data_IF_690492623112
#
_entry.id   IF_690492623112
#
_cell.length_a   1.000
_cell.length_b   1.000
_cell.length_c   1.000
_cell.angle_alpha   90.00
_cell.angle_beta   90.00
_cell.angle_gamma   90.00
#
_symmetry.space_group_name_H-M   'P 1'
#
loop_
_entity.id
_entity.type
_entity.pdbx_description
1 polymer ?
#
# COMPACT_ATOMS: atom_id res chain seq x y z
N UNK A 1 -39.37 -50.68 -12.24
CA UNK A 1 -39.13 -49.33 -11.83
C UNK A 1 -39.45 -48.32 -13.35
N UNK A 2 -40.23 -48.19 -13.32
CA UNK A 2 -41.59 -47.59 -14.99
C UNK A 2 -41.17 -46.54 -14.94
N UNK A 3 -40.67 -45.72 -16.06
CA UNK A 3 -40.93 -44.76 -16.92
C UNK A 3 -42.51 -44.76 -17.68
N UNK A 4 -43.05 -43.18 -17.30
CA UNK A 4 -43.69 -42.34 -18.49
C UNK A 4 -44.01 -41.40 -18.24
N UNK A 5 -43.40 -40.26 -18.78
CA UNK A 5 -44.01 -39.05 -19.09
C UNK A 5 -45.70 -38.68 -19.55
N UNK A 6 -46.24 -37.58 -19.45
CA UNK A 6 -46.97 -37.16 -19.83
C UNK A 6 -47.78 -35.88 -19.67
N UNK A 7 -47.75 -34.83 -20.77
CA UNK A 7 -47.84 -33.57 -21.24
C UNK A 7 -49.20 -33.32 -21.16
N UNK A 8 -49.93 -31.44 -20.84
CA UNK A 8 -51.34 -30.44 -21.08
C UNK A 8 -52.31 -31.03 -19.99
N UNK A 9 -53.23 -29.77 -19.82
CA UNK A 9 -53.62 -28.80 -20.43
C UNK A 9 -53.65 -27.86 -19.86
N UNK A 10 -53.94 -26.21 -20.25
CA UNK A 10 -55.06 -24.87 -19.89
C UNK A 10 -55.92 -24.97 -19.84
N UNK A 11 -56.53 -23.68 -19.20
CA UNK A 11 -57.64 -22.39 -19.02
C UNK A 11 -58.76 -22.79 -18.28
N UNK A 12 -59.43 -21.38 -18.24
CA UNK A 12 -59.34 -20.25 -17.88
C UNK A 12 -59.78 -19.61 -16.85
N UNK A 13 -59.57 -18.08 -16.64
CA UNK A 13 -60.27 -16.79 -16.03
C UNK A 13 -61.57 -16.39 -16.70
N UNK A 14 -62.84 -16.10 -15.89
CA UNK A 14 -62.98 -14.73 -15.88
C UNK A 14 -64.53 -14.77 -14.20
N UNK A 15 -64.58 -12.77 -14.24
CA UNK A 15 -65.43 -12.36 -13.19
C UNK A 15 -66.71 -12.55 -13.71
N UNK A 16 -67.55 -11.92 -12.12
CA UNK A 16 -69.20 -11.44 -11.92
C UNK A 16 -69.13 -10.80 -10.70
N UNK A 17 -69.34 -10.01 -10.39
CA UNK A 17 -69.97 -8.62 -9.59
C UNK A 17 -70.95 -9.59 -9.18
N UNK A 18 -71.40 -9.15 -8.31
CA UNK A 18 -72.48 -8.71 -7.11
C UNK A 18 -72.58 -7.42 -5.93
N UNK A 19 -73.34 -6.33 -6.09
CA UNK A 19 -73.65 -5.08 -5.64
C UNK A 19 -74.25 -5.94 -4.59
N UNK A 20 -74.95 -5.68 -3.63
CA UNK A 20 -76.26 -4.99 -2.61
C UNK A 20 -75.48 -5.04 -1.39
N UNK A 21 -75.62 -3.62 -0.63
CA UNK A 21 -75.34 -2.84 0.71
C UNK A 21 -76.64 -3.46 1.21
N UNK A 22 -76.27 -3.79 2.70
CA UNK A 22 -76.60 -2.63 3.83
C UNK A 22 -75.64 -2.42 5.26
N UNK A 23 -74.94 -1.63 5.76
CA UNK A 23 -75.58 -0.83 7.14
C UNK A 23 -74.45 -1.49 8.22
N UNK A 24 -73.73 -0.93 8.78
CA UNK A 24 -73.64 -0.63 10.44
C UNK A 24 -72.96 -1.45 10.91
N UNK A 25 -72.05 -2.13 11.51
CA UNK A 25 -71.47 -2.88 13.08
C UNK A 25 -69.78 -2.09 12.94
N UNK A 26 -69.37 -1.41 13.79
CA UNK A 26 -68.14 -0.89 14.41
C UNK A 26 -67.73 -2.18 14.83
N UNK A 27 -66.65 -2.37 14.48
CA UNK A 27 -65.43 -3.11 15.36
C UNK A 27 -63.76 -3.22 15.05
N UNK A 28 -63.68 -1.67 15.16
CA UNK A 28 -62.44 -1.32 16.22
C UNK A 28 -61.24 -2.36 15.46
N UNK A 29 -60.80 -2.41 14.64
CA UNK A 29 -59.07 -2.85 14.61
C UNK A 29 -58.26 -1.40 13.78
N UNK A 30 -57.55 -1.17 15.51
CA UNK A 30 -56.53 0.18 15.16
C UNK A 30 -55.62 -0.54 14.35
N UNK A 31 -55.48 -0.64 13.04
CA UNK A 31 -54.23 -0.66 12.08
C UNK A 31 -53.54 0.19 12.78
N UNK A 32 -52.16 0.06 13.21
CA UNK A 32 -51.53 1.08 12.94
C UNK A 32 -50.96 1.34 12.10
N UNK A 33 -51.06 2.02 10.98
CA UNK A 33 -50.04 2.45 10.09
C UNK A 33 -48.52 2.36 10.11
N UNK A 34 -47.87 1.69 9.59
CA UNK A 34 -46.60 1.57 9.70
C UNK A 34 -46.23 2.57 8.90
N UNK A 35 -45.47 3.69 9.49
CA UNK A 35 -44.98 4.99 8.78
C UNK A 35 -43.89 4.18 7.92
N UNK A 36 -44.15 4.55 6.54
CA UNK A 36 -43.13 4.06 5.30
C UNK A 36 -41.56 4.62 5.66
N UNK A 37 -41.48 5.21 6.21
CA UNK A 37 -40.12 5.86 7.09
C UNK A 37 -39.28 4.57 7.69
N UNK A 38 -40.19 3.66 8.19
CA UNK A 38 -39.61 2.38 8.99
C UNK A 38 -39.01 1.19 7.23
N UNK A 39 -39.26 1.44 6.42
CA UNK A 39 -39.17 0.77 5.39
C UNK A 39 -37.84 0.99 4.52
N UNK A 40 -37.43 2.52 4.52
CA UNK A 40 -36.01 2.93 4.39
C UNK A 40 -34.45 2.39 4.68
N UNK A 41 -34.56 1.38 4.48
CA UNK A 41 -33.24 1.10 5.23
C UNK A 41 -32.26 2.58 4.55
N UNK A 42 -31.97 3.22 5.52
CA UNK A 42 -30.70 4.19 4.64
C UNK A 42 -29.31 3.52 5.02
N UNK A 43 -29.16 2.96 4.11
CA UNK A 43 -27.33 2.72 3.66
C UNK A 43 -26.70 4.38 3.62
N UNK A 44 -25.88 4.18 5.59
CA UNK A 44 -24.58 5.33 5.83
C UNK A 44 -23.77 4.66 5.01
N UNK A 45 -23.33 5.49 3.59
CA UNK A 45 -21.94 5.50 3.23
C UNK A 45 -21.48 4.77 4.29
N UNK A 46 -20.74 3.68 4.00
CA UNK A 46 -19.81 3.02 4.78
C UNK A 46 -18.43 4.16 5.26
N UNK A 47 -18.82 5.13 6.28
CA UNK A 47 -17.34 5.68 6.48
C UNK A 47 -15.98 5.61 6.57
N UNK A 48 -15.84 4.15 6.91
CA UNK A 48 -14.70 3.00 6.80
C UNK A 48 -13.91 2.96 5.48
N UNK A 49 -14.75 2.94 4.17
CA UNK A 49 -13.93 2.90 2.83
C UNK A 49 -13.26 4.09 2.67
N UNK A 50 -13.48 5.17 2.93
CA UNK A 50 -12.81 6.39 2.98
C UNK A 50 -11.17 6.32 3.36
N UNK A 51 -11.29 6.80 4.78
CA UNK A 51 -9.91 6.13 5.82
C UNK A 51 -9.22 5.04 5.14
N UNK A 52 -9.59 3.90 5.01
CA UNK A 52 -8.68 2.97 4.24
C UNK A 52 -7.96 3.33 3.08
N UNK A 53 -8.89 4.02 2.02
CA UNK A 53 -8.41 4.69 0.69
C UNK A 53 -6.87 5.62 1.43
N UNK A 54 -7.41 6.67 2.08
CA UNK A 54 -6.44 7.57 2.17
C UNK A 54 -5.38 7.28 2.93
N UNK A 55 -4.90 6.02 3.99
CA UNK A 55 -4.32 5.76 4.78
C UNK A 55 -3.27 4.94 3.75
N UNK A 56 -3.68 4.10 2.99
CA UNK A 56 -3.08 3.21 1.52
C UNK A 56 -2.29 4.21 1.11
N UNK A 57 -3.02 5.20 0.10
CA UNK A 57 -2.45 6.33 -0.57
C UNK A 57 -0.97 6.87 0.13
N UNK A 58 -1.38 7.70 1.04
CA UNK A 58 -0.41 7.70 2.13
C UNK A 58 0.68 6.74 2.11
N UNK A 59 0.14 5.49 2.44
CA UNK A 59 1.71 4.53 2.82
C UNK A 59 2.69 4.29 1.56
N UNK A 60 1.72 4.18 0.22
CA UNK A 60 2.26 4.09 -1.06
C UNK A 60 3.30 5.40 -1.21
N UNK A 61 3.29 6.17 -0.90
CA UNK A 61 4.06 7.46 -1.30
C UNK A 61 5.25 7.41 0.45
N UNK A 62 4.68 7.16 0.92
CA UNK A 62 6.06 7.50 2.24
C UNK A 62 7.01 6.46 2.34
N UNK A 63 6.24 5.34 1.76
CA UNK A 63 7.68 3.73 1.63
C UNK A 63 8.47 4.31 0.42
N UNK A 64 8.10 4.78 -0.52
CA UNK A 64 9.22 4.98 -1.91
C UNK A 64 9.70 6.29 -1.46
N UNK A 65 9.25 7.35 -0.82
CA UNK A 65 9.87 8.51 -0.35
C UNK A 65 11.46 8.49 0.46
N UNK A 66 10.51 6.90 1.51
CA UNK A 66 11.92 6.56 2.76
C UNK A 66 12.83 6.48 2.09
N UNK A 67 12.54 5.54 1.12
CA UNK A 67 14.02 4.96 0.27
C UNK A 67 14.68 5.88 -0.25
N UNK A 68 14.10 6.89 -0.92
CA UNK A 68 14.91 7.71 -1.67
C UNK A 68 15.72 8.84 -0.80
N UNK A 69 14.97 9.45 0.34
CA UNK A 69 15.61 9.76 1.87
C UNK A 69 16.53 9.58 1.99
N UNK A 70 16.52 8.32 2.04
CA UNK A 70 18.09 7.04 2.39
C UNK A 70 19.20 7.12 1.41
N UNK A 71 19.00 7.02 0.31
CA UNK A 71 19.46 7.33 -0.59
C UNK A 71 19.85 8.72 -0.75
N UNK A 72 19.54 9.53 -0.34
CA UNK A 72 20.16 11.45 -0.72
C UNK A 72 20.92 11.38 0.88
N UNK A 73 20.75 10.52 1.61
CA UNK A 73 21.59 10.73 2.92
C UNK A 73 23.66 11.13 2.77
N UNK A 74 23.78 12.20 2.72
CA UNK A 74 25.30 12.65 3.12
C UNK A 74 25.44 12.33 4.00
N UNK A 75 26.49 11.13 4.71
CA UNK A 75 27.23 10.69 5.55
C UNK A 75 29.11 11.36 5.41
N UNK A 76 29.10 12.16 4.64
CA UNK A 76 30.49 13.02 4.87
C UNK A 76 31.36 13.29 6.24
N UNK A 77 30.34 13.99 7.08
CA UNK A 77 30.42 14.82 8.13
C UNK A 77 30.75 13.50 9.29
N UNK A 78 29.18 12.68 9.39
CA UNK A 78 30.09 10.72 10.18
C UNK A 78 30.92 10.69 9.68
N UNK A 79 31.68 10.19 8.25
CA UNK A 79 32.68 9.15 8.12
C UNK A 79 34.23 10.19 8.48
N UNK A 80 34.06 11.78 8.52
CA UNK A 80 35.25 12.19 9.04
C UNK A 80 35.68 12.81 10.66
N UNK A 81 34.23 12.43 11.11
CA UNK A 81 34.02 12.32 12.91
C UNK A 81 34.89 10.83 12.84
N UNK A 82 34.25 9.90 12.06
CA UNK A 82 34.69 8.34 12.77
C UNK A 82 36.03 8.44 12.30
N UNK A 83 36.78 8.92 11.23
CA UNK A 83 38.17 9.15 11.47
C UNK A 83 39.20 9.48 12.21
N UNK A 84 38.32 10.87 13.22
CA UNK A 84 39.09 11.40 13.76
C UNK A 84 38.85 10.54 15.19
N UNK A 85 37.79 9.80 15.45
CA UNK A 85 37.79 9.03 16.29
C UNK A 85 38.64 7.25 16.38
N UNK A 86 38.50 6.91 15.28
CA UNK A 86 39.40 5.89 15.02
C UNK A 86 39.56 5.21 13.58
N UNK A 87 40.82 5.81 12.84
CA UNK A 87 41.69 6.48 11.78
C UNK A 87 41.85 4.58 11.15
N UNK A 88 41.07 3.57 11.39
CA UNK A 88 41.62 2.72 11.25
C UNK A 88 40.61 1.84 10.22
N UNK A 89 41.07 1.37 9.21
CA UNK A 89 41.06 0.58 8.06
C UNK A 89 39.29 -0.34 8.10
N UNK A 90 39.72 -1.13 8.93
CA UNK A 90 39.10 -2.01 9.83
C UNK A 90 37.34 -1.27 10.36
N UNK A 91 37.34 -0.08 11.00
CA UNK A 91 35.96 0.69 11.19
C UNK A 91 35.54 1.62 10.06
N UNK A 92 36.60 1.48 9.16
CA UNK A 92 35.89 2.30 7.38
C UNK A 92 35.24 0.84 7.15
N UNK A 93 35.74 -0.45 7.19
CA UNK A 93 34.81 -0.82 6.60
C UNK A 93 33.79 -1.63 6.81
N UNK A 94 33.72 -1.83 8.48
CA UNK A 94 32.66 -2.39 9.49
C UNK A 94 31.49 -1.22 9.29
N UNK A 95 31.99 -0.26 9.23
CA UNK A 95 30.62 0.74 8.68
C UNK A 95 30.11 0.85 7.50
N UNK A 96 31.23 0.58 6.57
CA UNK A 96 30.84 0.46 5.11
C UNK A 96 29.76 -0.65 4.66
N UNK A 97 30.16 -1.71 5.00
CA UNK A 97 29.36 -3.05 5.42
C UNK A 97 28.01 -2.67 5.97
N UNK A 98 28.06 -1.95 7.42
CA UNK A 98 26.65 -1.77 7.80
C UNK A 98 25.67 -0.93 6.90
N UNK A 99 26.13 0.30 6.48
CA UNK A 99 25.45 0.86 5.42
C UNK A 99 24.74 0.43 4.31
N UNK A 100 25.27 -0.62 3.59
CA UNK A 100 24.99 -1.52 2.95
C UNK A 100 24.01 -2.49 3.50
N UNK A 101 23.88 -2.66 4.72
CA UNK A 101 22.86 -4.03 5.08
C UNK A 101 21.72 -3.15 5.41
N UNK A 102 22.36 -1.53 5.87
CA UNK A 102 20.81 -1.02 6.16
C UNK A 102 20.23 -0.36 4.45
N UNK A 103 20.78 -0.11 3.80
CA UNK A 103 20.43 -0.26 2.47
C UNK A 103 19.16 -1.10 1.85
N UNK A 104 20.11 -2.28 2.19
CA UNK A 104 19.31 -3.24 1.78
C UNK A 104 18.28 -3.87 2.40
N UNK A 105 18.17 -3.65 4.11
CA UNK A 105 16.81 -3.82 4.78
C UNK A 105 16.09 -2.61 4.49
N UNK A 106 16.40 -1.73 3.89
CA UNK A 106 15.29 -0.66 3.25
C UNK A 106 14.89 -1.15 2.31
N UNK A 107 15.60 -1.60 1.53
CA UNK A 107 14.69 -1.62 -0.25
C UNK A 107 13.86 -3.11 0.32
N UNK A 108 14.45 -4.20 0.82
CA UNK A 108 13.36 -5.02 1.59
C UNK A 108 12.23 -4.86 1.92
N UNK A 109 12.45 -3.90 3.37
CA UNK A 109 10.59 -3.82 3.58
C UNK A 109 9.67 -2.91 2.57
N UNK A 110 10.39 -1.71 1.66
CA UNK A 110 9.93 -1.41 0.36
C UNK A 110 9.12 -2.31 -0.48
N UNK A 111 9.87 -3.75 -0.75
CA UNK A 111 9.43 -4.42 -1.33
C UNK A 111 8.40 -5.16 -0.97
N UNK A 112 9.09 -6.03 0.13
CA UNK A 112 7.82 -6.54 0.71
C UNK A 112 6.61 -5.56 0.98
N UNK A 113 6.08 -4.40 1.27
CA UNK A 113 5.06 -3.84 1.37
C UNK A 113 4.42 -3.71 0.10
N UNK A 114 5.04 -3.37 -1.11
CA UNK A 114 4.26 -3.34 -2.21
C UNK A 114 4.11 -4.66 -2.89
N UNK A 115 4.84 -5.65 -2.59
CA UNK A 115 4.28 -7.39 -3.33
C UNK A 115 3.02 -7.82 -2.01
N UNK A 116 2.94 -7.26 -0.86
CA UNK A 116 1.59 -7.87 0.07
C UNK A 116 0.50 -6.64 -0.92
N UNK A 117 0.76 -5.66 -0.77
CA UNK A 117 -0.01 -4.81 -1.41
C UNK A 117 -0.90 -5.04 -2.60
N UNK A 118 0.29 -5.16 -3.91
CA UNK A 118 -0.51 -5.94 -5.26
C UNK A 118 -1.43 -6.88 -4.94
N UNK A 119 -0.97 -8.06 -4.08
CA UNK A 119 -2.19 -9.05 -3.84
C UNK A 119 -2.79 -8.68 -2.96
N UNK A 120 -2.92 -7.79 -2.29
CA UNK A 120 -4.17 -7.53 -1.47
C UNK A 120 -5.22 -6.78 -2.42
N UNK A 121 -4.87 -6.03 -3.59
CA UNK A 121 -5.45 -5.51 -4.53
C UNK A 121 -6.14 -6.52 -5.81
N UNK A 122 -5.63 -7.48 -6.13
CA UNK A 122 -5.44 -8.57 -6.79
C UNK A 122 -6.81 -8.76 -5.86
N UNK A 123 -7.08 -9.38 -4.98
CA UNK A 123 -8.08 -9.84 -4.19
C UNK A 123 -9.37 -9.10 -4.34
N UNK A 124 -9.05 -7.79 -3.60
CA UNK A 124 -10.48 -6.90 -4.13
C UNK A 124 -10.79 -6.63 -5.50
N UNK A 125 -9.88 -6.52 -6.87
CA UNK A 125 -10.23 -6.54 -7.69
C UNK A 125 -11.06 -7.58 -7.90
N UNK A 126 -10.80 -8.78 -7.61
CA UNK A 126 -11.76 -10.13 -8.29
C UNK A 126 -13.09 -10.33 -7.34
N UNK A 127 -12.75 -9.44 -6.19
CA UNK A 127 -13.92 -9.72 -5.44
C UNK A 127 -15.10 -8.34 -5.89
N UNK A 128 -14.72 -8.05 -6.23
CA UNK A 128 -15.49 -6.53 -6.46
C UNK A 128 -16.23 -6.61 -7.80
N UNK A 129 -15.39 -7.02 -8.77
CA UNK A 129 -15.42 -7.76 -10.12
C UNK A 129 -16.86 -8.47 -10.14
N UNK A 130 -16.92 -9.72 -9.56
CA UNK A 130 -18.15 -10.45 -9.10
C UNK A 130 -19.03 -9.78 -8.78
N UNK A 131 -18.95 -9.02 -8.03
CA UNK A 131 -20.07 -8.03 -7.47
C UNK A 131 -20.87 -6.94 -8.67
N UNK A 132 -20.44 -7.03 -9.39
CA UNK A 132 -20.60 -5.67 -10.58
C UNK A 132 -19.83 -4.57 -10.70
N UNK A 133 -19.31 -4.21 -9.56
CA UNK A 133 -18.59 -2.82 -9.22
C UNK A 133 -17.92 -2.41 -9.94
N UNK A 134 -18.05 -2.54 -11.00
CA UNK A 134 -17.31 -1.76 -12.27
C UNK A 134 -16.37 -0.60 -12.12
N UNK A 135 -16.97 0.13 -11.69
CA UNK A 135 -16.13 1.46 -11.63
C UNK A 135 -15.11 1.61 -10.78
N UNK A 136 -15.41 0.95 -9.17
CA UNK A 136 -14.08 0.27 -8.01
C UNK A 136 -13.19 -0.20 -8.61
N UNK A 137 -13.32 -1.63 -9.35
CA UNK A 137 -12.28 -2.49 -10.22
C UNK A 137 -11.71 -1.45 -11.05
N UNK A 138 -11.68 -0.39 -11.99
CA UNK A 138 -11.37 0.09 -12.84
C UNK A 138 -10.51 0.84 -12.05
N UNK A 139 -10.78 1.70 -10.68
CA UNK A 139 -9.88 2.59 -9.33
C UNK A 139 -8.86 1.76 -9.33
N UNK A 140 -9.24 0.34 -8.75
CA UNK A 140 -8.19 -0.50 -8.28
C UNK A 140 -7.21 -1.14 -9.03
N UNK A 141 -7.17 -0.94 -10.38
CA UNK A 141 -6.57 -1.67 -11.53
C UNK A 141 -5.48 -0.55 -11.50
N UNK A 142 -5.97 0.98 -11.97
CA UNK A 142 -5.09 1.74 -11.81
C UNK A 142 -4.23 1.80 -10.71
N UNK A 143 -4.77 2.22 -9.62
CA UNK A 143 -3.58 1.73 -8.38
C UNK A 143 -2.99 0.69 -8.27
N UNK A 144 -3.13 -0.35 -9.22
CA UNK A 144 -2.27 -1.70 -8.89
C UNK A 144 -0.87 -1.67 -10.08
N UNK A 145 -1.20 -0.50 -11.10
CA UNK A 145 -0.68 -0.15 -12.21
C UNK A 145 0.95 0.60 -11.35
N UNK A 146 0.25 1.48 -10.75
CA UNK A 146 1.33 2.44 -9.97
C UNK A 146 2.07 1.63 -9.12
N UNK A 147 1.47 1.20 -8.38
CA UNK A 147 2.26 -0.35 -7.75
C UNK A 147 3.08 -0.79 -8.38
N UNK A 148 3.01 -1.54 -9.45
CA UNK A 148 3.81 -2.00 -10.32
C UNK A 148 4.78 -1.25 -10.85
N UNK A 149 4.90 -0.18 -10.86
CA UNK A 149 5.67 1.00 -11.47
C UNK A 149 6.70 0.99 -10.57
N UNK A 150 5.96 1.26 -9.16
CA UNK A 150 7.20 1.67 -7.97
C UNK A 150 7.91 0.28 -8.01
N UNK A 151 6.97 -0.48 -7.62
CA UNK A 151 7.98 -1.94 -7.39
C UNK A 151 9.57 -2.36 -8.54
N UNK A 152 8.58 -2.10 -9.19
CA UNK A 152 9.56 -2.26 -11.01
C UNK A 152 10.98 -0.83 -10.45
N UNK A 153 10.93 0.25 -10.17
CA UNK A 153 12.21 0.84 -9.55
C UNK A 153 12.78 0.57 -8.03
N UNK A 154 11.53 -0.21 -7.15
CA UNK A 154 12.53 -0.89 -6.41
C UNK A 154 13.33 -1.93 -6.57
N UNK A 155 13.40 -2.69 -7.33
CA UNK A 155 13.97 -3.85 -8.26
C UNK A 155 15.01 -3.36 -8.77
N UNK A 156 15.09 -1.97 -9.45
CA UNK A 156 15.98 -1.43 -10.42
C UNK A 156 17.15 -1.22 -9.13
N UNK A 157 16.68 -0.12 -8.24
CA UNK A 157 17.76 0.39 -6.88
C UNK A 157 18.56 -1.17 -6.01
N UNK A 158 17.36 -2.47 -5.82
CA UNK A 158 17.80 -3.64 -5.56
C UNK A 158 19.10 -4.02 -6.36
N UNK A 159 19.02 -4.17 -7.49
CA UNK A 159 19.51 -4.61 -8.67
C UNK A 159 21.42 -3.64 -8.85
N UNK A 160 20.84 -2.28 -8.51
CA UNK A 160 22.24 -1.13 -8.34
C UNK A 160 22.91 -1.50 -7.22
N UNK A 161 21.81 -1.59 -6.28
CA UNK A 161 22.61 -1.87 -4.28
C UNK A 161 23.75 -3.26 -4.87
N UNK A 162 23.22 -4.23 -5.08
CA UNK A 162 23.91 -5.35 -5.76
C UNK A 162 24.83 -5.49 -6.20
N UNK A 163 25.12 -5.06 -7.30
CA UNK A 163 26.12 -4.45 -8.67
C UNK A 163 27.14 -3.55 -7.97
N UNK A 164 27.23 -2.32 -6.86
CA UNK A 164 27.61 -1.67 -6.43
C UNK A 164 27.87 -0.69 -7.23
N UNK A 165 26.52 -0.37 -7.84
CA UNK A 165 26.33 0.68 -9.05
C UNK A 165 25.31 1.97 -8.95
N UNK A 166 24.83 2.87 -9.65
CA UNK A 166 23.90 3.93 -9.78
C UNK A 166 24.20 4.67 -8.66
N UNK A 167 22.88 4.91 -8.04
CA UNK A 167 22.25 5.89 -7.01
C UNK A 167 22.70 5.10 -5.89
N UNK A 168 22.42 4.16 -5.69
CA UNK A 168 22.68 3.45 -4.28
C UNK A 168 24.01 3.54 -3.78
N UNK A 169 25.59 3.77 -4.15
CA UNK A 169 26.75 4.13 -4.08
C UNK A 169 27.03 5.57 -3.25
N UNK A 170 25.87 6.71 -3.69
CA UNK A 170 26.18 7.78 -3.04
C UNK A 170 26.40 7.90 -1.28
N UNK A 171 25.49 7.16 -0.77
CA UNK A 171 25.86 6.88 0.78
C UNK A 171 27.33 6.30 0.60
N UNK A 172 27.62 5.60 0.66
CA UNK A 172 29.15 4.67 0.57
C UNK A 172 29.88 5.75 0.12
N UNK A 173 30.30 6.52 -1.04
CA UNK A 173 30.81 7.31 -1.49
C UNK A 173 31.46 8.69 -0.55
N UNK A 174 30.23 9.23 0.01
CA UNK A 174 30.06 10.30 0.57
C UNK A 174 30.74 9.78 1.99
N UNK A 175 30.54 8.61 2.92
CA UNK A 175 31.05 8.14 3.95
C UNK A 175 32.51 7.81 3.75
N UNK A 176 33.09 7.23 2.74
CA UNK A 176 34.46 7.29 2.49
C UNK A 176 35.14 8.58 2.12
N UNK A 177 34.27 9.07 1.35
CA UNK A 177 35.16 10.79 1.45
C UNK A 177 35.32 11.86 2.96
N UNK A 178 33.84 11.69 3.68
CA UNK A 178 34.68 12.40 5.15
C UNK A 178 35.39 11.15 5.89
N UNK A 179 35.38 9.97 5.62
CA UNK A 179 36.62 9.34 6.34
C UNK A 179 38.14 9.93 5.63
N UNK A 180 38.31 9.63 4.00
CA UNK A 180 39.73 9.92 3.82
C UNK A 180 39.63 11.39 4.20
N UNK A 181 39.01 12.69 4.47
CA UNK A 181 38.74 13.86 4.80
C UNK A 181 39.26 14.10 6.12
N UNK A 182 39.16 13.30 7.25
CA UNK A 182 39.60 12.88 8.67
C UNK A 182 40.82 12.51 8.85
N UNK A 183 41.18 10.97 7.83
CA UNK A 183 42.51 11.05 7.80
C UNK A 183 44.24 12.15 7.51
N UNK A 184 43.12 12.59 6.31
CA UNK A 184 44.37 13.71 5.86
C UNK A 184 44.29 15.10 6.69
N UNK A 185 43.16 14.96 7.02
CA UNK A 185 43.02 16.35 8.86
C UNK A 185 44.44 15.84 10.01
N UNK A 186 44.20 14.74 10.68
CA UNK A 186 45.21 14.31 11.36
C UNK A 186 46.45 14.13 10.59
N UNK A 187 46.82 13.89 9.32
CA UNK A 187 48.06 13.53 8.68
C UNK A 187 48.48 14.94 8.90
N UNK A 188 47.98 15.91 8.45
CA UNK A 188 48.51 17.83 8.39
C UNK A 188 48.48 18.20 9.57
N UNK A 189 47.76 17.96 10.90
CA UNK A 189 48.06 18.32 12.08
C UNK A 189 49.47 17.34 12.40
N UNK A 190 49.84 16.13 12.75
CA UNK A 190 51.47 15.74 13.15
C UNK A 190 51.99 16.19 11.77
N UNK A 191 52.06 16.42 10.84
CA UNK A 191 53.17 17.03 9.93
C UNK A 191 53.06 18.17 10.69
N UNK A 192 52.11 19.18 10.94
CA UNK A 192 52.62 20.41 10.85
C UNK A 192 53.20 21.12 12.37
N UNK A 193 52.83 20.00 13.03
CA UNK A 193 53.23 19.90 14.66
C UNK A 193 54.42 19.63 15.13
N UNK A 194 55.46 18.90 14.23
CA UNK A 194 56.18 18.44 14.06
C UNK A 194 57.45 19.65 13.72
N UNK A 195 58.07 20.46 14.83
CA UNK A 195 59.20 21.21 14.27
C UNK A 195 60.24 20.62 14.13
N UNK A 196 60.85 20.50 12.99
CA UNK A 196 62.05 20.44 12.63
C UNK A 196 63.18 21.38 12.94
#
# INVERSE_FOLDING_TARGET
MGIFSFLTSIKPQASTSFDDHPTNATSNINSKTIEEDIFIERDKPSATENIDKEVIEMAITNNLEQLYSFLDKNMESKGYDDALTNPDSYHLEQNLDSLRKELMRTIKRVKTFYEDFIREIDYHIESRSRSGMIDTVEELKMKKEIAGSHIEKVLLIETDALNKEGDSEGIIISYTRGFRNGLAAISHHTIINKKF
#
